data_IF_318282659294
#
_entry.id   IF_318282659294
#
_cell.length_a   1.000
_cell.length_b   1.000
_cell.length_c   1.000
_cell.angle_alpha   90.00
_cell.angle_beta   90.00
_cell.angle_gamma   90.00
#
_symmetry.space_group_name_H-M   'P 1'
#
loop_
_entity.id
_entity.type
_entity.pdbx_description
1 polymer ?
#
# COMPACT_ATOMS: atom_id res chain seq x y z
N UNK A 1 11.51 -1.40 -0.91
CA UNK A 1 11.21 -2.72 -2.01
C UNK A 1 10.83 -3.96 -0.87
N UNK A 2 11.07 -4.04 0.11
CA UNK A 2 10.99 -5.24 0.89
C UNK A 2 9.11 -5.59 1.77
N UNK A 3 8.04 -5.04 1.61
CA UNK A 3 7.25 -4.98 1.90
C UNK A 3 6.07 -5.51 0.34
N UNK A 4 6.52 -5.50 -0.91
CA UNK A 4 6.26 -6.11 -1.70
C UNK A 4 6.38 -7.61 -2.07
N UNK A 5 7.66 -7.59 -1.99
CA UNK A 5 8.34 -9.38 -1.87
C UNK A 5 7.68 -9.77 -0.99
N UNK A 6 7.69 -9.17 0.68
CA UNK A 6 7.35 -9.90 1.15
C UNK A 6 5.45 -10.48 1.54
N UNK A 7 4.85 -9.70 0.68
CA UNK A 7 3.63 -9.74 0.56
C UNK A 7 3.80 -11.01 -0.53
N UNK A 8 4.07 -11.09 -1.16
CA UNK A 8 4.41 -11.65 -2.53
C UNK A 8 4.22 -13.46 -2.20
N UNK A 9 5.63 -13.15 -1.27
CA UNK A 9 5.64 -14.51 -0.64
C UNK A 9 5.21 -15.35 -0.16
N UNK A 10 4.56 -14.19 0.75
CA UNK A 10 3.86 -14.96 1.87
C UNK A 10 2.17 -15.45 0.94
N UNK A 11 1.63 -15.00 0.02
CA UNK A 11 0.38 -15.13 -1.05
C UNK A 11 0.94 -16.40 -1.53
N UNK A 12 1.98 -16.33 -2.51
CA UNK A 12 2.80 -17.46 -3.59
C UNK A 12 2.93 -18.64 -2.96
N UNK A 13 2.96 -18.77 -1.06
CA UNK A 13 2.78 -20.18 -0.85
C UNK A 13 1.43 -21.27 -1.31
N UNK A 14 0.50 -20.08 -0.94
CA UNK A 14 -0.83 -21.34 -1.21
C UNK A 14 -1.35 -20.78 -3.03
N UNK A 15 -1.07 -19.31 -3.73
CA UNK A 15 -1.46 -19.41 -4.66
C UNK A 15 -0.35 -17.87 -5.17
N UNK A 16 0.08 -18.28 -6.46
CA UNK A 16 0.80 -17.21 -7.15
C UNK A 16 0.64 -16.51 -7.98
N UNK A 17 -0.66 -17.00 -8.47
CA UNK A 17 -1.06 -16.06 -9.55
C UNK A 17 -2.28 -14.97 -8.72
N UNK A 18 -2.26 -15.27 -7.28
CA UNK A 18 -2.85 -14.58 -6.74
C UNK A 18 -2.14 -13.54 -6.01
N UNK A 19 -0.56 -13.84 -5.63
CA UNK A 19 0.16 -13.35 -5.17
C UNK A 19 0.64 -12.31 -6.06
N UNK A 20 0.62 -12.50 -7.88
CA UNK A 20 0.99 -11.78 -8.82
C UNK A 20 0.24 -10.28 -8.74
N UNK A 21 -1.65 -10.74 -8.88
CA UNK A 21 -2.54 -10.10 -8.69
C UNK A 21 -2.42 -9.37 -7.32
N UNK A 22 -2.09 -9.44 -5.86
CA UNK A 22 -2.00 -8.65 -5.15
C UNK A 22 -0.84 -7.72 -5.10
N UNK A 23 0.22 -7.85 -5.82
CA UNK A 23 1.55 -6.98 -6.05
C UNK A 23 1.37 -5.50 -7.47
N UNK A 24 0.19 -6.07 -8.29
CA UNK A 24 -0.30 -5.36 -9.40
C UNK A 24 -1.33 -4.55 -8.56
N UNK A 25 -2.27 -4.79 -8.18
CA UNK A 25 -3.26 -3.90 -7.26
C UNK A 25 -2.83 -3.00 -6.33
N UNK A 26 -1.86 -3.27 -5.48
CA UNK A 26 -0.92 -2.24 -4.96
C UNK A 26 0.16 -1.03 -5.95
N UNK A 27 0.59 -2.03 -6.50
CA UNK A 27 1.57 -0.69 -7.31
C UNK A 27 0.49 -0.18 -8.65
N UNK A 28 -1.00 -0.88 -9.10
CA UNK A 28 -1.62 0.26 -9.77
C UNK A 28 -2.24 1.38 -8.66
N UNK A 29 -2.69 1.23 -7.44
CA UNK A 29 -3.21 2.11 -6.32
C UNK A 29 -2.24 2.91 -6.14
N UNK A 30 -0.85 2.72 -5.98
CA UNK A 30 0.39 3.79 -6.06
C UNK A 30 0.57 4.41 -6.92
N UNK A 31 0.52 4.01 -8.41
CA UNK A 31 0.83 4.75 -9.05
C UNK A 31 -0.72 5.72 -10.07
N UNK A 32 -1.76 5.41 -9.38
CA UNK A 32 -2.78 6.41 -9.05
C UNK A 32 -3.16 7.62 -8.33
N UNK A 33 -1.82 7.68 -7.28
CA UNK A 33 -1.55 8.57 -6.51
C UNK A 33 -0.98 9.85 -7.74
N UNK A 34 -0.44 9.66 -8.56
CA UNK A 34 0.01 10.47 -9.53
C UNK A 34 -0.69 11.94 -9.70
N UNK A 35 -1.96 11.41 -10.24
CA UNK A 35 -3.11 12.09 -10.94
C UNK A 35 -4.29 12.80 -9.21
N UNK A 36 -3.74 11.72 -8.35
CA UNK A 36 -4.88 12.50 -7.18
C UNK A 36 -3.82 11.85 -5.97
N UNK A 37 -2.75 12.81 -5.65
CA UNK A 37 -2.36 12.71 -4.45
C UNK A 37 -2.71 12.93 -3.24
N UNK A 38 -3.59 13.46 -2.97
CA UNK A 38 -4.66 13.86 -2.00
C UNK A 38 -5.14 13.25 -1.32
N UNK A 39 -5.88 11.99 -2.38
CA UNK A 39 -6.73 11.11 -2.07
C UNK A 39 -6.85 10.33 -1.24
N UNK A 40 -5.94 9.75 -0.55
CA UNK A 40 -5.47 9.40 1.02
C UNK A 40 -5.94 9.99 2.08
N UNK A 41 -6.74 9.29 3.42
CA UNK A 41 -6.76 9.78 4.45
C UNK A 41 -5.93 10.45 5.17
N UNK A 42 -5.78 11.47 6.32
CA UNK A 42 -4.36 12.02 6.77
C UNK A 42 -4.45 11.13 8.22
N UNK A 43 -3.25 10.87 8.40
CA UNK A 43 -2.97 10.12 10.04
C UNK A 43 -2.67 11.14 10.65
N UNK A 44 -3.49 11.40 11.32
CA UNK A 44 -3.48 12.85 12.61
C UNK A 44 -2.09 12.39 13.67
N UNK A 45 -1.74 11.09 13.71
CA UNK A 45 -0.63 11.34 14.74
C UNK A 45 -0.02 11.34 14.05
N UNK A 46 0.85 10.98 12.81
CA UNK A 46 2.26 12.25 12.45
C UNK A 46 1.85 12.76 10.82
N UNK A 47 2.87 13.80 11.25
CA UNK A 47 2.60 15.44 10.14
C UNK A 47 2.93 14.72 9.14
N UNK A 48 2.02 14.73 8.24
CA UNK A 48 2.18 14.28 6.54
C UNK A 48 2.04 12.94 6.49
N UNK A 49 1.79 11.98 7.21
CA UNK A 49 1.67 10.73 6.43
C UNK A 49 -0.05 10.50 6.30
N UNK A 50 -0.12 9.63 5.29
CA UNK A 50 -1.37 9.52 4.58
C UNK A 50 -1.21 8.24 4.61
N UNK A 51 -2.53 7.28 4.57
CA UNK A 51 -3.10 6.26 4.53
C UNK A 51 -3.80 6.04 3.05
N UNK A 52 -3.65 5.18 2.40
CA UNK A 52 -4.55 4.53 0.65
C UNK A 52 -4.78 3.58 0.73
N UNK A 53 -6.25 3.20 1.39
CA UNK A 53 -6.96 1.56 0.81
C UNK A 53 -6.44 1.26 -0.07
N UNK A 54 -6.51 -0.37 -0.67
CA UNK A 54 -6.04 -0.69 -1.43
C UNK A 54 -7.08 -2.35 -1.94
N UNK A 55 -8.00 -2.32 -2.43
CA UNK A 55 -9.05 -3.27 -2.58
C UNK A 55 -8.33 -4.49 -3.50
N UNK A 56 -8.21 -6.04 -2.18
CA UNK A 56 -7.63 -7.07 -2.93
C UNK A 56 -8.29 -8.34 -1.61
N UNK A 57 -8.60 -9.29 -2.54
CA UNK A 57 -9.11 -10.32 -1.32
C UNK A 57 -10.44 -9.65 -0.24
N UNK A 58 -10.28 -10.57 0.67
CA UNK A 58 -11.26 -10.25 1.92
C UNK A 58 -10.42 -8.98 2.78
N UNK A 59 -9.64 -8.69 3.30
CA UNK A 59 -8.79 -8.27 3.98
C UNK A 59 -8.03 -6.68 3.41
N UNK A 60 -8.01 -6.59 2.50
CA UNK A 60 -6.88 -5.77 1.67
C UNK A 60 -5.47 -5.19 1.99
N UNK A 61 -5.14 -4.13 1.03
CA UNK A 61 -4.17 -3.23 1.72
C UNK A 61 -3.91 -2.03 2.19
N UNK A 62 -2.90 -1.65 2.78
CA UNK A 62 -2.73 -0.43 3.32
C UNK A 62 -1.66 0.13 2.71
N UNK A 63 -1.37 1.09 1.81
CA UNK A 63 0.07 1.97 1.39
C UNK A 63 -0.41 2.98 2.37
N UNK A 64 0.88 3.29 3.27
CA UNK A 64 1.61 4.50 4.01
C UNK A 64 2.43 5.24 2.88
N UNK A 65 2.15 6.65 2.93
CA UNK A 65 2.48 7.31 2.48
C UNK A 65 2.85 8.98 2.33
N UNK A 66 3.74 9.53 1.76
CA UNK A 66 3.87 11.39 1.95
C UNK A 66 3.75 11.60 0.66
N UNK A 67 3.45 13.30 0.46
CA UNK A 67 3.68 14.06 -0.80
C UNK A 67 4.80 15.11 -0.46
N UNK A 68 6.06 14.75 -0.44
CA UNK A 68 7.01 15.72 -0.32
C UNK A 68 7.17 16.89 -1.72
N UNK A 69 7.29 18.18 -1.67
CA UNK A 69 6.74 18.64 -2.90
C UNK A 69 6.06 18.35 -3.53
N UNK A 70 6.73 18.01 -4.81
CA UNK A 70 5.86 17.23 -5.94
C UNK A 70 5.68 15.43 -6.15
N UNK A 71 6.48 15.09 -5.37
CA UNK A 71 6.82 13.66 -5.12
C UNK A 71 6.20 13.25 -4.29
N UNK A 72 5.47 11.61 -4.49
CA UNK A 72 4.27 10.89 -3.60
C UNK A 72 5.59 9.92 -3.27
N UNK A 73 5.96 9.83 -1.98
CA UNK A 73 6.79 8.86 -1.33
C UNK A 73 6.08 7.90 -0.90
N UNK A 74 6.13 6.31 -0.91
CA UNK A 74 5.74 5.51 -0.56
C UNK A 74 6.36 5.01 0.22
N UNK A 75 6.19 4.84 1.71
CA UNK A 75 6.89 4.07 2.54
C UNK A 75 6.68 2.85 3.35
N UNK A 76 5.66 2.76 3.00
CA UNK A 76 5.15 1.33 3.51
C UNK A 76 3.77 0.51 2.90
N UNK A 77 3.67 -0.36 2.85
CA UNK A 77 3.05 -1.29 2.32
C UNK A 77 2.32 -2.59 3.36
N UNK A 78 1.44 -2.41 3.53
CA UNK A 78 1.12 -3.50 5.25
C UNK A 78 -0.82 -4.16 4.49
N UNK A 79 -0.54 -5.46 4.87
CA UNK A 79 -1.36 -6.34 4.33
C UNK A 79 -3.00 -5.75 5.91
N UNK A 80 -4.35 -5.77 5.61
CA UNK A 80 -5.28 -5.42 6.04
C UNK A 80 -5.57 -6.15 7.76
N UNK A 81 -4.60 -7.35 7.72
CA UNK A 81 -4.68 -7.79 9.23
C UNK A 81 -3.14 -7.66 9.58
N UNK A 82 -2.32 -6.91 9.09
CA UNK A 82 -0.86 -6.20 9.93
C UNK A 82 -1.48 -5.27 11.25
N UNK A 83 -0.61 -5.58 11.98
CA UNK A 83 -0.56 -4.38 12.72
C UNK A 83 0.67 -3.41 11.91
N UNK A 84 -0.15 -2.36 12.10
CA UNK A 84 0.54 -1.00 11.28
C UNK A 84 1.05 0.21 12.41
N UNK A 85 2.38 0.11 13.13
CA UNK A 85 2.76 0.69 13.89
C UNK A 85 2.93 2.12 13.37
N UNK A 86 2.52 3.12 13.93
CA UNK A 86 3.05 4.75 13.50
C UNK A 86 4.50 4.66 13.95
#
# INVERSE_FOLDING_TARGET
>A
MDDLNRHYDFIKINNADAASRAVKAIVSSGESLQQNPRRGAILDEIAGLRKLLVSFGKYGFVIHYAILEEDVVILHVYHGKENRPL
#
